data_IF_117906036486
#
_entry.id   IF_117906036486
#
_cell.length_a   1.000
_cell.length_b   1.000
_cell.length_c   1.000
_cell.angle_alpha   90.00
_cell.angle_beta   90.00
_cell.angle_gamma   90.00
#
_symmetry.space_group_name_H-M   'P 1'
#
loop_
_entity.id
_entity.type
_entity.pdbx_description
1 polymer ?
#
# COMPACT_ATOMS: atom_id res chain seq x y z
N UNK A 1 1.89 -19.16 -11.82
CA UNK A 1 0.42 -18.11 -11.73
C UNK A 1 -0.73 -19.11 -11.86
N UNK A 2 -0.92 -19.60 -11.95
CA UNK A 2 -2.51 -20.82 -11.56
C UNK A 2 -2.55 -20.99 -10.23
N UNK A 3 -1.76 -21.37 -9.40
CA UNK A 3 -1.63 -21.21 -8.30
C UNK A 3 -1.62 -19.73 -7.47
N UNK A 4 -1.33 -19.06 -7.81
CA UNK A 4 -1.26 -17.89 -7.23
C UNK A 4 -3.01 -17.11 -7.90
N UNK A 5 -3.47 -17.43 -8.40
CA UNK A 5 -5.04 -17.25 -8.68
C UNK A 5 -5.84 -18.29 -7.80
N UNK A 6 -5.58 -19.07 -7.32
CA UNK A 6 -6.32 -19.71 -6.57
C UNK A 6 -6.22 -18.81 -4.73
N UNK A 7 -4.69 -18.46 -4.89
CA UNK A 7 -4.59 -17.93 -3.23
C UNK A 7 -5.15 -16.09 -3.31
N UNK A 8 -5.38 -15.69 -4.45
CA UNK A 8 -5.75 -14.13 -4.24
C UNK A 8 -7.62 -14.59 -4.13
N UNK A 9 -7.94 -15.29 -4.56
CA UNK A 9 -9.87 -16.05 -4.71
C UNK A 9 -9.52 -16.20 -2.82
N UNK A 10 -8.69 -16.70 -2.07
CA UNK A 10 -9.12 -16.59 -1.01
C UNK A 10 -9.20 -15.52 0.34
N UNK A 11 -8.88 -14.42 0.14
CA UNK A 11 -9.02 -13.19 0.47
C UNK A 11 -10.44 -12.97 0.14
N UNK A 12 -10.96 -12.76 -1.18
CA UNK A 12 -11.60 -12.36 -1.89
C UNK A 12 -13.24 -13.38 -1.41
N UNK A 13 -13.22 -14.37 -1.52
CA UNK A 13 -13.69 -15.12 -1.25
C UNK A 13 -14.19 -15.28 0.57
N UNK A 14 -13.67 -14.94 0.95
CA UNK A 14 -13.64 -14.45 2.96
C UNK A 14 -14.67 -13.05 2.72
N UNK A 15 -14.25 -12.02 1.79
CA UNK A 15 -15.32 -11.21 1.34
C UNK A 15 -16.53 -11.35 1.26
N UNK A 16 -16.68 -12.38 0.31
CA UNK A 16 -18.09 -12.86 -0.26
C UNK A 16 -18.89 -13.80 1.14
N UNK A 17 -18.34 -14.48 1.95
CA UNK A 17 -18.68 -15.16 2.91
C UNK A 17 -19.29 -14.41 4.32
N UNK A 18 -18.55 -13.29 4.35
CA UNK A 18 -19.07 -12.54 5.43
C UNK A 18 -19.97 -11.48 4.73
N UNK A 19 -19.84 -11.10 3.30
CA UNK A 19 -21.06 -10.13 2.48
C UNK A 19 -20.84 -8.75 3.42
N UNK A 20 -22.11 -8.22 3.39
CA UNK A 20 -22.33 -7.33 4.45
C UNK A 20 -22.85 -7.44 5.67
N UNK A 21 -22.56 -8.66 6.49
CA UNK A 21 -22.63 -9.18 7.73
C UNK A 21 -21.52 -8.18 8.59
N UNK A 22 -21.80 -8.45 9.74
CA UNK A 22 -20.80 -7.91 10.82
C UNK A 22 -19.93 -9.00 11.40
N UNK A 23 -18.56 -8.61 11.24
CA UNK A 23 -17.73 -9.32 11.76
C UNK A 23 -17.30 -9.14 13.47
N UNK A 24 -18.08 -9.41 14.32
CA UNK A 24 -18.38 -8.84 15.70
C UNK A 24 -16.80 -9.28 16.46
N UNK A 25 -16.46 -8.14 17.24
CA UNK A 25 -15.39 -8.27 18.43
C UNK A 25 -15.33 -9.20 18.84
N UNK A 26 -16.78 -9.62 19.30
CA UNK A 26 -16.58 -11.26 20.15
C UNK A 26 -16.04 -12.27 19.77
N UNK A 27 -16.65 -12.57 18.43
CA UNK A 27 -16.21 -13.64 17.97
C UNK A 27 -15.05 -13.95 17.33
N UNK A 28 -14.16 -12.90 17.52
CA UNK A 28 -12.27 -12.85 17.04
C UNK A 28 -11.82 -13.32 18.51
N UNK A 29 -10.50 -14.18 18.12
CA UNK A 29 -9.55 -14.76 19.21
C UNK A 29 -7.87 -14.05 18.64
N UNK A 30 -7.49 -14.03 20.32
CA UNK A 30 -5.82 -13.82 19.82
C UNK A 30 -5.67 -15.07 19.31
N UNK A 31 -4.95 -14.73 18.21
CA UNK A 31 -4.32 -15.85 17.48
C UNK A 31 -4.40 -16.42 16.57
N UNK A 32 -5.75 -16.04 15.90
CA UNK A 32 -6.40 -16.10 14.94
C UNK A 32 -5.50 -15.33 14.04
N UNK A 33 -5.45 -15.91 12.31
CA UNK A 33 -4.71 -15.63 11.03
C UNK A 33 -6.12 -14.75 10.36
N UNK A 34 -5.58 -13.97 9.58
CA UNK A 34 -6.38 -12.84 8.73
C UNK A 34 -5.90 -14.17 7.21
N UNK A 35 -6.74 -14.30 6.69
CA UNK A 35 -6.76 -14.92 4.75
C UNK A 35 -5.49 -14.37 4.28
N UNK A 36 -4.31 -15.28 3.50
CA UNK A 36 -3.54 -14.60 2.27
C UNK A 36 -3.82 -13.52 1.73
N UNK A 37 -3.75 -12.24 1.36
CA UNK A 37 -4.04 -11.50 0.04
C UNK A 37 -3.03 -11.42 -0.59
N UNK A 38 -3.01 -11.67 -2.34
CA UNK A 38 -1.67 -11.91 -2.93
C UNK A 38 -2.01 -10.60 -4.10
N UNK A 39 -1.08 -9.93 -4.23
CA UNK A 39 -1.44 -8.49 -5.24
C UNK A 39 0.11 -8.74 -6.63
N UNK A 40 0.05 -8.62 -7.84
CA UNK A 40 0.74 -9.23 -8.80
C UNK A 40 0.49 -10.68 -9.20
N UNK A 41 1.72 -11.31 -10.51
CA UNK A 41 2.83 -10.23 -10.25
C UNK A 41 2.52 -8.78 -10.72
N UNK A 42 3.57 -8.14 -9.95
CA UNK A 42 3.47 -6.96 -10.40
C UNK A 42 4.14 -6.41 -11.52
N UNK A 43 3.76 -5.80 -12.77
CA UNK A 43 4.20 -5.29 -14.07
C UNK A 43 4.35 -3.17 -13.87
N UNK A 44 4.78 -3.05 -15.14
CA UNK A 44 5.44 -1.36 -15.30
C UNK A 44 3.37 -0.82 -15.63
N UNK A 45 3.00 -1.82 -15.81
CA UNK A 45 1.36 -1.78 -16.25
C UNK A 45 0.71 -1.41 -14.66
N UNK A 46 0.80 -2.19 -14.26
CA UNK A 46 0.27 -2.35 -12.70
C UNK A 46 0.51 -1.32 -11.72
N UNK A 47 2.17 -0.96 -11.73
CA UNK A 47 2.42 0.04 -11.32
C UNK A 47 1.84 1.60 -11.89
N UNK A 48 1.75 1.52 -12.93
CA UNK A 48 1.70 3.05 -13.55
C UNK A 48 0.20 2.86 -12.86
N UNK A 49 -0.90 2.03 -13.46
CA UNK A 49 -2.25 2.02 -13.08
C UNK A 49 -2.53 2.19 -11.63
N UNK A 50 -1.78 1.99 -10.73
CA UNK A 50 -1.82 2.09 -9.15
C UNK A 50 -1.77 3.92 -9.22
N UNK A 51 -0.62 4.21 -9.57
CA UNK A 51 0.31 5.31 -9.36
C UNK A 51 -0.74 6.67 -9.75
N UNK A 52 -1.43 6.27 -11.17
CA UNK A 52 -2.65 7.83 -12.03
C UNK A 52 -4.37 6.98 -11.11
N UNK A 53 -4.81 6.18 -10.06
CA UNK A 53 -5.52 6.16 -9.58
C UNK A 53 -4.96 6.89 -7.91
N UNK A 54 -4.03 7.58 -7.98
CA UNK A 54 -4.21 8.42 -6.78
C UNK A 54 -4.62 10.06 -6.91
N UNK A 55 -5.39 10.18 -5.78
CA UNK A 55 -6.03 11.48 -5.57
C UNK A 55 -5.03 13.02 -5.92
N UNK A 56 -3.79 12.30 -5.32
CA UNK A 56 -2.50 13.58 -5.83
C UNK A 56 -2.36 13.68 -6.99
N UNK A 57 -2.28 12.26 -7.74
CA UNK A 57 -1.97 12.90 -9.41
C UNK A 57 -2.64 12.96 -10.41
N UNK A 58 -3.97 13.26 -9.63
CA UNK A 58 -4.56 14.10 -10.42
C UNK A 58 -4.67 15.62 -10.48
N UNK A 59 -4.55 16.52 -12.02
CA UNK A 59 -4.12 17.72 -11.91
C UNK A 59 -4.94 18.64 -10.96
N UNK A 60 -4.14 19.38 -9.82
CA UNK A 60 -4.61 19.88 -9.04
C UNK A 60 -5.70 19.60 -8.22
N UNK A 61 -5.48 18.48 -7.84
CA UNK A 61 -6.23 17.38 -7.03
C UNK A 61 -5.92 17.48 -5.62
N UNK A 62 -4.40 18.02 -5.27
CA UNK A 62 -3.98 17.91 -3.96
C UNK A 62 -2.79 19.30 -4.22
N UNK A 63 -3.19 20.71 -2.63
CA UNK A 63 -1.83 20.91 -2.74
C UNK A 63 -0.39 21.10 -2.69
N UNK A 64 0.39 21.06 -3.79
CA UNK A 64 2.28 20.74 -3.71
C UNK A 64 2.70 21.76 -2.66
N UNK A 65 3.49 21.07 -1.77
CA UNK A 65 4.41 21.88 -1.11
C UNK A 65 5.40 22.32 -1.49
N UNK A 66 5.93 22.22 -2.36
CA UNK A 66 7.10 22.29 -3.01
C UNK A 66 8.23 21.48 -3.02
N UNK A 67 8.78 21.08 -3.73
CA UNK A 67 10.06 20.95 -3.49
C UNK A 67 11.30 20.91 -4.53
N UNK A 68 12.23 21.52 -3.95
CA UNK A 68 13.66 21.91 -4.53
C UNK A 68 14.60 20.20 -4.84
N UNK A 69 14.05 19.61 -5.72
CA UNK A 69 15.21 18.48 -6.23
C UNK A 69 16.16 18.34 -6.62
N UNK A 70 16.69 19.68 -7.11
CA UNK A 70 17.89 19.61 -6.90
C UNK A 70 19.11 20.29 -5.63
N UNK A 71 18.49 20.62 -4.56
CA UNK A 71 18.56 21.12 -3.28
C UNK A 71 18.65 19.70 -2.69
N UNK A 72 18.14 19.05 -3.15
CA UNK A 72 17.97 16.99 -2.42
C UNK A 72 19.57 16.54 -3.25
N UNK A 73 20.06 17.19 -3.91
CA UNK A 73 20.95 16.69 -4.55
C UNK A 73 20.66 15.67 -5.82
N UNK A 74 19.71 15.96 -6.36
CA UNK A 74 19.40 15.56 -7.67
C UNK A 74 19.92 15.62 -8.62
N UNK A 75 20.61 15.08 -9.69
CA UNK A 75 21.30 16.02 -11.01
C UNK A 75 19.96 16.42 -11.65
N UNK A 76 20.54 17.95 -12.36
CA UNK A 76 19.85 18.34 -13.89
C UNK A 76 18.59 17.03 -14.08
N UNK A 77 19.37 15.86 -14.77
CA UNK A 77 18.21 15.28 -14.99
C UNK A 77 17.03 14.45 -14.68
N UNK A 78 17.05 14.64 -13.46
CA UNK A 78 16.40 13.83 -12.03
C UNK A 78 15.38 15.27 -11.77
N UNK A 79 16.04 16.16 -11.47
CA UNK A 79 15.23 17.19 -10.45
C UNK A 79 13.62 17.74 -11.10
N UNK A 80 13.93 17.48 -12.36
CA UNK A 80 12.85 18.29 -13.35
C UNK A 80 11.76 18.84 -12.58
N UNK A 81 10.00 18.67 -12.73
CA UNK A 81 9.27 19.44 -11.77
C UNK A 81 8.40 18.93 -10.91
N UNK A 82 8.62 17.46 -10.89
CA UNK A 82 8.06 16.87 -9.76
C UNK A 82 7.50 18.01 -8.67
N UNK A 83 6.32 17.91 -8.22
CA UNK A 83 5.97 18.24 -6.63
C UNK A 83 5.92 20.26 -6.82
N UNK A 84 6.05 20.36 -8.10
CA UNK A 84 6.41 22.04 -8.02
C UNK A 84 5.06 22.72 -8.21
N UNK A 85 4.90 23.53 -7.48
CA UNK A 85 3.40 24.01 -7.28
C UNK A 85 3.16 25.54 -8.57
N UNK A 86 4.12 25.47 -9.19
CA UNK A 86 3.77 26.82 -10.25
C UNK A 86 3.94 26.41 -11.00
N UNK A 87 4.84 25.24 -11.63
CA UNK A 87 4.42 24.15 -12.99
C UNK A 87 3.49 23.45 -12.92
N UNK A 88 2.75 23.00 -12.13
CA UNK A 88 1.34 22.08 -12.09
C UNK A 88 0.09 23.20 -12.43
N UNK A 89 0.38 24.27 -12.45
CA UNK A 89 -0.41 25.36 -12.95
C UNK A 89 -0.58 25.61 -14.61
N UNK A 90 0.26 25.53 -14.96
CA UNK A 90 0.91 25.65 -16.34
C UNK A 90 0.97 24.66 -17.15
N UNK A 91 1.60 23.17 -16.61
CA UNK A 91 1.69 22.01 -17.21
C UNK A 91 1.86 20.95 -16.34
N UNK A 92 0.81 20.47 -15.64
CA UNK A 92 0.69 19.46 -14.93
C UNK A 92 1.07 18.00 -15.35
N UNK A 93 1.70 17.70 -16.41
CA UNK A 93 2.37 16.28 -17.21
C UNK A 93 3.47 16.11 -16.76
N UNK A 94 4.08 17.73 -16.05
CA UNK A 94 6.01 17.40 -15.48
C UNK A 94 5.49 17.24 -14.09
N UNK A 95 4.74 16.86 -13.36
CA UNK A 95 4.54 16.96 -11.63
C UNK A 95 4.00 15.92 -11.49
N UNK A 96 3.74 15.28 -11.65
CA UNK A 96 3.68 13.82 -11.28
C UNK A 96 4.38 12.48 -11.08
N UNK A 97 5.79 13.25 -11.52
CA UNK A 97 6.75 12.09 -10.89
C UNK A 97 6.61 10.55 -11.77
N UNK A 98 6.00 10.55 -12.85
CA UNK A 98 5.44 8.97 -13.08
C UNK A 98 6.62 8.72 -14.65
N UNK A 99 6.77 9.97 -15.20
CA UNK A 99 7.56 10.20 -16.74
C UNK A 99 8.64 11.03 -16.27
N UNK A 100 8.73 12.27 -15.28
CA UNK A 100 9.69 13.16 -15.06
C UNK A 100 10.53 13.44 -13.48
N UNK A 101 11.26 13.40 -13.31
CA UNK A 101 11.37 13.64 -12.08
C UNK A 101 12.45 12.44 -10.87
N UNK A 102 12.36 12.63 -10.23
CA UNK A 102 13.13 11.28 -9.20
C UNK A 102 12.11 10.05 -9.16
N UNK A 103 10.73 9.93 -8.90
CA UNK A 103 9.82 8.82 -8.74
C UNK A 103 9.62 8.16 -10.32
N UNK A 104 10.15 8.48 -11.60
CA UNK A 104 10.29 7.86 -12.77
C UNK A 104 10.98 6.80 -12.97
N UNK A 105 11.48 6.37 -11.71
CA UNK A 105 12.35 5.22 -11.31
C UNK A 105 11.08 3.84 -11.31
N UNK A 106 10.52 4.59 -10.76
CA UNK A 106 9.04 3.02 -10.34
C UNK A 106 8.22 2.76 -11.41
N UNK A 107 8.37 3.38 -12.88
CA UNK A 107 7.94 3.10 -14.18
C UNK A 107 9.03 2.93 -15.37
N UNK A 108 10.37 3.55 -14.93
CA UNK A 108 11.26 3.09 -16.06
C UNK A 108 13.07 2.50 -15.88
N UNK A 109 12.85 1.16 -15.95
CA UNK A 109 13.84 0.35 -15.19
C UNK A 109 15.04 1.28 -15.32
N UNK A 110 15.63 1.22 -16.24
CA UNK A 110 16.46 2.24 -16.58
C UNK A 110 16.69 3.48 -15.47
N UNK A 111 16.07 3.79 -15.10
CA UNK A 111 16.18 5.00 -14.30
C UNK A 111 15.90 4.34 -13.09
N UNK A 112 15.30 3.61 -12.65
CA UNK A 112 15.66 3.11 -11.41
C UNK A 112 17.35 2.26 -11.45
N UNK A 113 17.86 2.11 -12.15
CA UNK A 113 19.61 1.32 -11.83
C UNK A 113 20.03 2.47 -11.57
N UNK A 114 19.60 3.77 -11.77
CA UNK A 114 20.94 4.83 -11.43
C UNK A 114 20.60 5.39 -10.11
N UNK A 115 19.51 4.85 -9.57
CA UNK A 115 19.26 5.51 -8.00
C UNK A 115 19.46 3.88 -7.40
N UNK A 116 20.04 2.89 -7.71
CA UNK A 116 20.64 1.81 -7.28
C UNK A 116 19.06 0.51 -6.82
N UNK A 117 17.97 0.82 -7.73
CA UNK A 117 17.55 -0.02 -7.72
C UNK A 117 17.29 -1.24 -8.91
N UNK A 118 17.43 -2.41 -8.58
CA UNK A 118 17.46 -3.17 -9.69
C UNK A 118 16.65 -3.23 -11.02
N UNK A 119 15.11 -3.25 -10.89
CA UNK A 119 14.22 -2.78 -11.61
C UNK A 119 13.20 -2.36 -11.32
N UNK A 120 12.53 -1.33 -12.16
CA UNK A 120 10.73 -0.97 -11.60
C UNK A 120 10.37 -1.41 -10.36
N UNK A 121 9.92 -0.52 -9.92
CA UNK A 121 9.61 -0.89 -8.16
C UNK A 121 8.28 -0.06 -7.71
N UNK A 122 7.33 -0.62 -6.53
CA UNK A 122 6.17 -0.24 -6.42
C UNK A 122 6.44 1.30 -5.31
N UNK A 123 6.00 1.90 -5.34
CA UNK A 123 5.24 2.93 -4.43
C UNK A 123 5.20 2.94 -3.15
N UNK A 124 5.99 4.04 -1.96
CA UNK A 124 5.57 3.54 -0.84
C UNK A 124 4.07 3.81 -0.28
N UNK A 125 3.81 4.81 -1.14
CA UNK A 125 2.42 5.22 -0.85
C UNK A 125 1.47 3.66 -1.61
N UNK A 126 1.55 3.19 -2.13
CA UNK A 126 0.71 2.17 -2.64
C UNK A 126 0.70 0.58 -1.50
N UNK A 127 2.02 0.54 -1.23
CA UNK A 127 2.31 -0.20 -0.23
C UNK A 127 1.52 -0.05 1.09
N UNK A 128 1.29 1.37 1.82
CA UNK A 128 0.61 1.66 2.59
C UNK A 128 -0.56 1.52 2.15
N UNK A 129 -1.31 1.62 1.37
CA UNK A 129 -2.91 1.83 0.68
C UNK A 129 -3.23 0.15 0.48
N UNK A 130 -2.42 -0.52 0.32
CA UNK A 130 -2.43 -2.30 0.21
C UNK A 130 -2.78 -2.59 1.63
N UNK A 131 -2.01 -2.06 2.93
CA UNK A 131 -2.31 -2.68 4.29
C UNK A 131 -3.24 -2.05 4.42
N UNK A 132 -3.26 -0.93 4.59
CA UNK A 132 -5.18 -0.27 5.07
C UNK A 132 -6.10 -0.93 4.24
N UNK A 133 -6.07 -1.78 3.04
CA UNK A 133 -7.30 -2.05 2.34
C UNK A 133 -7.32 -3.61 2.52
N UNK A 134 -5.66 -4.44 3.04
CA UNK A 134 -6.36 -5.55 3.66
C UNK A 134 -6.79 -5.22 4.71
N UNK A 135 -6.77 -4.71 5.38
CA UNK A 135 -6.89 -4.93 6.99
C UNK A 135 -8.68 -4.10 7.19
N UNK A 136 -8.97 -3.17 6.16
CA UNK A 136 -10.21 -2.65 6.16
C UNK A 136 -10.94 -3.44 5.76
N UNK A 137 -10.63 -4.34 4.50
CA UNK A 137 -11.06 -5.41 3.72
C UNK A 137 -11.59 -6.48 5.02
N UNK A 138 -10.80 -7.03 5.25
CA UNK A 138 -11.07 -7.72 6.74
C UNK A 138 -11.58 -7.54 7.41
N UNK A 139 -11.88 -6.23 8.33
CA UNK A 139 -12.68 -5.51 9.05
C UNK A 139 -14.11 -5.63 8.44
N UNK A 140 -14.43 -5.56 7.30
CA UNK A 140 -15.57 -5.35 6.72
C UNK A 140 -16.38 -4.05 6.79
N UNK A 141 -17.36 -3.48 6.57
CA UNK A 141 -18.20 -2.55 6.63
C UNK A 141 -18.40 -2.22 7.94
N UNK A 142 -18.89 -2.70 8.30
CA UNK A 142 -18.93 -2.38 9.99
C UNK A 142 -17.63 -2.17 10.86
N UNK A 143 -16.45 -2.67 10.68
CA UNK A 143 -15.13 -2.09 11.16
C UNK A 143 -14.66 -1.39 10.59
N UNK A 144 -13.57 -0.49 11.69
CA UNK A 144 -12.82 0.26 11.40
C UNK A 144 -11.25 0.39 11.28
N UNK A 145 -10.47 0.43 10.51
CA UNK A 145 -8.86 0.45 10.84
C UNK A 145 -8.75 2.06 11.63
N UNK A 146 -8.33 2.03 13.06
CA UNK A 146 -8.82 2.81 13.83
C UNK A 146 -7.02 3.94 13.59
N UNK A 147 -6.17 2.90 13.73
CA UNK A 147 -4.67 2.97 14.09
C UNK A 147 -3.59 2.34 12.81
N UNK A 148 -2.85 2.66 12.30
CA UNK A 148 -1.81 2.10 11.68
C UNK A 148 -0.43 2.30 12.05
N UNK A 149 0.86 1.41 12.42
CA UNK A 149 2.03 2.15 12.21
C UNK A 149 2.85 1.13 11.63
N UNK A 150 3.42 1.67 10.07
CA UNK A 150 3.99 0.67 8.93
C UNK A 150 5.30 0.53 9.08
N UNK A 151 6.16 0.01 8.71
CA UNK A 151 7.57 0.15 8.54
C UNK A 151 8.13 -0.51 6.79
N UNK A 152 9.06 0.11 6.27
CA UNK A 152 9.00 -0.53 4.69
C UNK A 152 10.78 -1.06 4.60
N UNK A 153 10.75 -2.07 4.81
CA UNK A 153 11.98 -2.64 4.35
C UNK A 153 12.97 -2.44 3.30
N UNK A 154 11.85 -2.99 1.98
CA UNK A 154 12.33 -3.05 0.57
C UNK A 154 10.92 -2.57 -0.33
N UNK A 155 10.97 -2.48 -1.57
CA UNK A 155 10.14 -2.07 -2.50
C UNK A 155 9.68 -2.88 -2.85
N UNK A 156 8.22 -3.46 -3.43
CA UNK A 156 7.37 -4.23 -4.31
C UNK A 156 8.24 -4.23 -5.75
N UNK A 157 8.77 -5.13 -6.15
CA UNK A 157 9.65 -5.36 -7.51
C UNK A 157 8.40 -5.48 -9.13
N UNK A 158 9.20 -5.18 -10.04
CA UNK A 158 7.74 -5.60 -11.36
C UNK A 158 8.50 -7.35 -11.82
N UNK A 159 7.57 -8.14 -11.73
CA UNK A 159 7.57 -9.52 -11.81
C UNK A 159 7.79 -10.30 -10.56
N UNK A 160 7.81 -9.77 -9.39
CA UNK A 160 7.16 -10.35 -7.98
C UNK A 160 5.89 -9.90 -7.39
N UNK A 161 5.53 -11.31 -6.78
CA UNK A 161 4.11 -11.11 -6.41
C UNK A 161 4.33 -10.93 -4.88
N UNK A 162 3.55 -9.74 -4.24
CA UNK A 162 3.17 -9.65 -2.58
C UNK A 162 2.24 -10.40 -2.07
N UNK A 163 2.81 -10.72 -0.81
CA UNK A 163 1.97 -11.92 -0.12
C UNK A 163 1.52 -11.19 0.87
N UNK A 164 0.59 -10.80 2.00
CA UNK A 164 -0.30 -10.06 2.97
C UNK A 164 -0.71 -11.10 3.77
N UNK A 165 -0.16 -11.30 4.63
CA UNK A 165 -0.73 -12.14 6.30
C UNK A 165 -0.49 -11.17 7.25
N UNK A 166 -1.67 -11.17 8.21
CA UNK A 166 -1.68 -11.05 9.84
C UNK A 166 -2.29 -11.66 10.75
N UNK A 167 -2.33 -11.68 11.82
CA UNK A 167 -2.59 -12.03 12.98
C UNK A 167 -2.80 -11.34 14.26
N UNK A 168 -3.97 -11.77 14.45
CA UNK A 168 -4.71 -11.01 16.07
C UNK A 168 -3.85 -11.68 17.01
N UNK A 169 -3.22 -10.31 17.59
CA UNK A 169 -1.95 -10.23 18.37
C UNK A 169 -2.80 -9.99 20.24
N UNK A 170 -3.73 -9.48 19.69
CA UNK A 170 -4.60 -8.63 21.12
C UNK A 170 -5.98 -8.17 21.11
N UNK A 171 -6.53 -8.12 22.11
CA UNK A 171 -7.81 -7.84 22.02
C UNK A 171 -8.55 -6.76 23.71
N UNK A 172 -8.87 -5.67 23.05
CA UNK A 172 -9.18 -4.68 23.93
C UNK A 172 -10.05 -3.71 23.93
N UNK A 173 -10.95 -3.23 25.17
CA UNK A 173 -11.52 -1.95 25.11
C UNK A 173 -10.64 -0.92 25.20
N UNK A 174 -10.46 0.16 24.32
CA UNK A 174 -9.33 1.29 24.85
C UNK A 174 -10.07 2.52 25.36
N UNK A 175 -9.43 3.30 25.70
CA UNK A 175 -9.62 4.63 26.55
C UNK A 175 -11.06 5.50 25.70
N UNK A 176 -10.93 5.17 24.35
CA UNK A 176 -12.64 6.07 23.63
C UNK A 176 -13.30 4.54 23.70
N UNK A 177 -13.95 3.45 24.56
CA UNK A 177 -14.32 2.82 24.73
C UNK A 177 -14.91 1.71 23.37
N UNK A 178 -13.80 2.14 22.16
CA UNK A 178 -13.83 1.05 21.50
C UNK A 178 -13.36 -0.57 21.69
N UNK A 179 -13.76 -1.76 20.98
CA UNK A 179 -13.61 -2.62 20.74
C UNK A 179 -12.31 -3.30 19.47
N UNK A 180 -11.47 -2.76 20.23
CA UNK A 180 -10.32 -3.18 18.91
C UNK A 180 -9.64 -4.57 19.34
N UNK A 181 -9.03 -4.47 18.13
CA UNK A 181 -8.50 -5.96 17.94
C UNK A 181 -6.78 -5.09 17.38
N UNK A 182 -5.74 -5.48 18.03
CA UNK A 182 -4.26 -5.56 17.35
C UNK A 182 -4.24 -6.80 16.98
N UNK A 183 -3.96 -5.91 15.45
CA UNK A 183 -2.49 -7.21 14.28
C UNK A 183 -1.50 -7.27 14.06
N UNK A 184 -0.47 -8.34 14.09
CA UNK A 184 0.86 -8.01 13.41
C UNK A 184 0.50 -8.49 11.86
N UNK A 185 1.16 -7.56 11.11
CA UNK A 185 1.10 -7.72 9.85
C UNK A 185 2.33 -8.00 8.72
N UNK A 186 2.51 -8.74 8.26
CA UNK A 186 3.69 -9.09 7.62
C UNK A 186 3.78 -8.78 5.94
N UNK A 187 4.11 -8.41 4.86
CA UNK A 187 4.37 -8.20 4.11
C UNK A 187 5.75 -8.54 3.42
N UNK A 188 5.53 -9.60 2.24
CA UNK A 188 6.27 -10.73 1.57
C UNK A 188 5.99 -10.96 0.19
N UNK A 189 7.67 -11.13 -0.48
CA UNK A 189 7.54 -11.85 -2.03
C UNK A 189 7.39 -13.02 -1.60
N UNK A 190 7.31 -13.48 -3.24
CA UNK A 190 7.48 -15.24 -3.17
C UNK A 190 8.45 -16.00 -2.82
N UNK A 191 10.00 -15.12 -2.44
CA UNK A 191 11.45 -15.98 -2.05
C UNK A 191 11.03 -15.65 -0.22
N UNK A 192 10.05 -15.17 0.55
CA UNK A 192 9.61 -14.87 2.03
C UNK A 192 10.51 -13.64 2.19
N UNK A 193 11.42 -12.77 1.28
CA UNK A 193 12.07 -11.29 1.90
C UNK A 193 10.65 -10.43 2.30
N UNK A 194 11.16 -9.85 3.27
CA UNK A 194 10.49 -9.45 3.92
C UNK A 194 10.42 -7.78 3.58
N UNK A 195 9.22 -7.18 2.66
CA UNK A 195 8.84 -5.88 2.20
C UNK A 195 8.84 -4.95 3.03
N UNK A 196 7.27 -5.02 4.27
CA UNK A 196 6.89 -4.59 5.00
C UNK A 196 6.59 -4.82 6.23
N UNK A 197 6.44 -4.62 7.66
CA UNK A 197 5.77 -4.54 8.71
C UNK A 197 5.33 -3.80 8.65
N UNK A 198 3.90 -3.86 9.84
CA UNK A 198 2.57 -3.48 10.33
C UNK A 198 2.26 -3.40 11.80
N UNK A 199 1.93 -2.88 12.59
CA UNK A 199 1.03 -2.97 13.95
C UNK A 199 0.03 -2.08 13.36
N UNK A 200 -1.12 -2.92 13.08
CA UNK A 200 -2.75 -2.27 13.16
C UNK A 200 -3.63 -2.21 14.30
N UNK A 201 -4.69 -1.59 14.65
CA UNK A 201 -5.39 -1.80 15.61
C UNK A 201 -6.88 -1.59 14.59
N UNK A 202 -7.80 -2.12 14.65
CA UNK A 202 -8.81 -2.68 14.31
C UNK A 202 -10.47 -2.45 15.23
N UNK A 203 -11.41 -1.54 15.33
CA UNK A 203 -12.56 -1.14 15.99
C UNK A 203 -13.39 -2.40 15.00
N UNK A 204 -13.83 -2.74 15.89
CA UNK A 204 -15.20 -4.00 15.30
C UNK A 204 -16.23 -3.93 16.24
N UNK A 205 -17.97 -4.16 15.80
CA UNK A 205 -18.92 -4.20 16.39
C UNK A 205 -18.95 -5.36 17.37
N UNK A 206 -19.88 -4.84 18.48
CA UNK A 206 -20.34 -6.35 19.62
C UNK A 206 -21.76 -6.53 19.12
N UNK A 207 -21.91 -7.72 19.92
CA UNK A 207 -23.16 -8.52 19.65
C UNK A 207 -24.27 -7.63 20.52
#
# INVERSE_FOLDING_TARGET
>A
LKELESKKYEYIKMMHELGHGKRYWDDVNIGDELPVRVIGPHSIASLATEWRAYLFTIWGGTHRPGMDMAAFGFTEEFAGHENDPVMEKDNPELTDGAYLGPSRGHLFPTWARRIGMPRGYGYGASMGAWILDYLAGWAGEWGQVVHLKSSYRGPAFTGDATFMTATVVDKQVDDQKRNVVKVDYKMTDQLGTVMAKAEGEIELPTR
#
